data_IF_383873218518
#
_entry.id   IF_383873218518
#
_cell.length_a   1.000
_cell.length_b   1.000
_cell.length_c   1.000
_cell.angle_alpha   90.00
_cell.angle_beta   90.00
_cell.angle_gamma   90.00
#
_symmetry.space_group_name_H-M   'P 1'
#
loop_
_entity.id
_entity.type
_entity.pdbx_description
1 polymer ?
#
# COMPACT_ATOMS: atom_id res chain seq x y z
N UNK A 1 -4.92 -12.50 -4.84
CA UNK A 1 -3.57 -11.85 -4.45
C UNK A 1 -4.41 -10.69 -3.64
N UNK A 2 -3.53 -10.47 -2.62
CA UNK A 2 -3.74 -9.69 -1.85
C UNK A 2 -2.91 -9.04 -0.98
N UNK A 3 -2.79 -7.35 -0.75
CA UNK A 3 -2.33 -6.67 -0.04
C UNK A 3 -2.15 -6.54 1.16
N UNK A 4 -1.28 -6.61 1.39
CA UNK A 4 -1.27 -6.49 3.38
C UNK A 4 -0.40 -5.38 3.48
N UNK A 5 -0.97 -4.04 4.56
CA UNK A 5 -1.03 -3.11 5.16
C UNK A 5 -0.33 -2.94 6.18
N UNK A 6 1.00 -3.20 6.74
CA UNK A 6 1.18 -2.98 8.05
C UNK A 6 1.51 -1.73 8.71
N UNK A 7 1.10 -1.66 9.41
CA UNK A 7 1.55 -0.14 10.02
C UNK A 7 2.02 -0.52 12.01
N UNK A 8 2.10 0.21 12.98
CA UNK A 8 2.61 0.19 14.23
C UNK A 8 1.36 -0.27 14.68
N UNK A 9 -0.22 0.02 14.30
CA UNK A 9 -1.04 0.03 15.47
C UNK A 9 -1.62 -1.28 14.90
N UNK A 10 -1.57 -1.43 13.60
CA UNK A 10 -2.62 -2.55 12.85
C UNK A 10 -2.14 -3.17 11.80
N UNK A 11 -2.65 -4.24 11.25
CA UNK A 11 -2.41 -4.77 9.92
C UNK A 11 -4.08 -5.02 8.97
N UNK A 12 -3.93 -4.27 7.65
CA UNK A 12 -5.03 -4.18 6.88
C UNK A 12 -4.59 -5.27 5.62
N UNK A 13 -5.64 -6.35 5.63
CA UNK A 13 -5.74 -6.83 4.29
C UNK A 13 -6.73 -6.67 3.14
N UNK A 14 -6.19 -5.96 2.16
CA UNK A 14 -6.91 -5.96 1.42
C UNK A 14 -7.02 -6.49 -0.31
N UNK A 15 -7.31 -6.93 -1.06
CA UNK A 15 -8.05 -7.69 -2.11
C UNK A 15 -7.66 -6.73 -3.80
N UNK A 16 -7.16 -5.43 -3.35
CA UNK A 16 -6.89 -4.36 -4.48
C UNK A 16 -5.72 -3.64 -4.17
N UNK A 17 -4.83 -3.24 -4.88
CA UNK A 17 -3.91 -2.15 -5.02
C UNK A 17 -4.64 -0.59 -4.76
N UNK A 18 -5.52 -0.26 -5.10
CA UNK A 18 -6.80 0.65 -4.83
C UNK A 18 -7.04 0.64 -3.46
N UNK A 19 -7.85 -0.04 -3.07
CA UNK A 19 -8.08 -0.15 -1.42
C UNK A 19 -7.15 -0.35 -0.40
N UNK A 20 -5.83 -0.78 -0.96
CA UNK A 20 -4.42 -0.43 -0.15
C UNK A 20 -3.79 0.87 -0.30
N UNK A 21 -3.97 1.72 -1.42
CA UNK A 21 -3.54 3.06 -1.65
C UNK A 21 -4.68 3.83 -0.86
N UNK A 22 -5.91 3.60 -1.02
CA UNK A 22 -6.96 4.27 -0.22
C UNK A 22 -6.93 4.91 1.09
N UNK A 23 -6.68 3.08 1.74
CA UNK A 23 -5.98 3.28 3.00
C UNK A 23 -5.05 4.34 3.76
N UNK A 24 -4.27 4.38 2.46
CA UNK A 24 -2.99 5.03 3.09
C UNK A 24 -3.04 6.28 2.82
N UNK A 25 -3.36 7.31 1.72
CA UNK A 25 -3.71 8.54 1.85
C UNK A 25 -4.93 9.10 2.91
N UNK A 26 -6.21 8.08 3.39
CA UNK A 26 -7.10 8.08 4.35
C UNK A 26 -6.70 8.28 5.62
N UNK A 27 -5.42 7.39 5.90
CA UNK A 27 -4.95 7.64 7.06
C UNK A 27 -3.57 8.32 7.23
N UNK A 28 -3.46 9.37 6.46
CA UNK A 28 -1.84 10.07 5.93
C UNK A 28 -0.45 9.10 5.65
N UNK A 29 -0.59 7.82 5.58
CA UNK A 29 0.71 7.92 5.31
C UNK A 29 1.18 8.11 4.29
N UNK A 30 0.43 8.18 2.92
CA UNK A 30 0.77 8.70 1.71
C UNK A 30 0.38 10.09 1.86
N UNK A 31 1.39 10.98 0.89
CA UNK A 31 0.68 12.77 1.05
C UNK A 31 0.64 12.52 -0.63
N UNK A 32 -0.82 12.75 -1.12
CA UNK A 32 -0.83 13.07 -2.39
C UNK A 32 -0.41 14.37 -2.95
N UNK A 33 0.10 15.21 -2.20
CA UNK A 33 1.20 16.45 -2.73
C UNK A 33 2.20 16.37 -3.40
N UNK A 34 3.17 14.76 -2.51
CA UNK A 34 4.49 14.39 -2.76
C UNK A 34 4.07 13.10 -4.19
N UNK A 35 3.50 12.50 -3.42
CA UNK A 35 3.17 11.43 -4.68
C UNK A 35 1.77 11.26 -5.35
N UNK A 36 1.27 11.20 -6.05
CA UNK A 36 -0.33 11.05 -6.76
C UNK A 36 -0.41 10.14 -6.58
N UNK A 37 -1.56 9.53 -6.29
CA UNK A 37 -2.73 8.36 -6.11
C UNK A 37 -1.85 7.10 -7.15
N UNK A 38 -2.00 7.85 -8.68
CA UNK A 38 -1.71 6.88 -9.70
C UNK A 38 -0.13 6.57 -9.59
N UNK A 39 0.44 6.86 -8.80
CA UNK A 39 1.90 6.49 -8.98
C UNK A 39 2.02 5.26 -8.30
N UNK A 40 1.52 5.92 -6.66
CA UNK A 40 1.20 4.80 -5.67
C UNK A 40 0.64 3.36 -6.34
N UNK A 41 -0.51 3.62 -6.78
CA UNK A 41 -0.78 2.51 -7.51
C UNK A 41 -0.01 1.87 -8.17
N UNK A 42 0.56 2.42 -9.00
CA UNK A 42 1.62 1.74 -10.29
C UNK A 42 3.11 1.10 -9.41
N UNK A 43 3.34 1.68 -7.99
CA UNK A 43 4.05 1.27 -7.40
C UNK A 43 3.93 -0.04 -7.23
N UNK A 44 2.31 -0.44 -6.13
CA UNK A 44 1.70 -1.52 -5.71
C UNK A 44 1.70 -2.51 -6.66
N UNK A 45 1.11 -2.49 -7.73
CA UNK A 45 0.65 -3.24 -8.89
C UNK A 45 2.06 -3.78 -9.63
N UNK A 46 3.35 -3.03 -9.18
CA UNK A 46 4.58 -3.83 -10.45
C UNK A 46 5.24 -4.49 -9.05
N UNK A 47 5.00 -4.24 -7.50
CA UNK A 47 5.71 -4.99 -6.69
C UNK A 47 5.44 -6.51 -6.90
N UNK A 48 6.61 -6.79 -7.01
CA UNK A 48 6.50 -8.16 -6.92
C UNK A 48 6.07 -9.06 -5.63
N UNK A 49 5.59 -10.33 -6.00
CA UNK A 49 5.04 -11.12 -4.67
C UNK A 49 5.79 -11.25 -3.74
N UNK A 50 5.88 -10.95 -2.61
CA UNK A 50 6.57 -11.15 -1.24
C UNK A 50 7.43 -9.46 -1.14
N UNK A 51 7.74 -8.62 -2.29
CA UNK A 51 8.40 -7.73 -2.06
C UNK A 51 7.50 -6.48 -1.37
N UNK A 52 8.42 -5.55 -0.43
CA UNK A 52 7.58 -4.82 0.24
C UNK A 52 8.05 -3.50 0.16
N UNK A 53 6.53 -2.42 -0.05
CA UNK A 53 6.73 -1.15 -0.37
C UNK A 53 6.20 -0.22 0.85
N UNK A 54 7.56 0.82 1.03
CA UNK A 54 7.63 1.23 2.19
C UNK A 54 7.06 2.86 1.55
N UNK A 55 5.33 3.10 2.55
CA UNK A 55 5.06 4.73 2.13
C UNK A 55 4.69 5.07 3.62
N UNK A 56 5.22 6.61 3.64
CA UNK A 56 5.81 6.74 5.36
C UNK A 56 5.99 6.03 5.86
N UNK A 57 5.42 5.89 7.13
CA UNK A 57 5.63 4.72 8.39
C UNK A 57 4.68 3.54 8.32
N UNK A 58 4.18 3.11 6.74
CA UNK A 58 3.42 1.54 6.50
C UNK A 58 4.35 1.33 5.38
N UNK A 59 4.21 -0.07 5.51
CA UNK A 59 4.61 -1.22 4.26
C UNK A 59 3.21 -2.30 4.01
N UNK A 60 3.66 -2.35 2.78
CA UNK A 60 3.08 -2.92 1.95
C UNK A 60 3.60 -4.50 1.53
N UNK A 61 2.97 -5.03 1.53
CA UNK A 61 3.40 -6.57 0.98
C UNK A 61 2.39 -6.98 0.02
N UNK A 62 2.69 -6.72 -1.19
CA UNK A 62 1.84 -7.91 -1.89
C UNK A 62 2.09 -9.66 -1.42
N UNK A 63 0.74 -10.18 -1.43
CA UNK A 63 0.33 -11.86 -0.93
C UNK A 63 0.55 -12.15 -2.58
N UNK A 64 1.07 -13.16 -2.72
CA UNK A 64 0.92 -14.58 -3.33
C UNK A 64 -0.60 -15.36 -2.75
N UNK A 65 -1.92 -15.20 -3.38
CA UNK A 65 -3.05 -16.09 -2.81
C UNK A 65 -2.92 -16.80 -3.47
#
# INVERSE_FOLDING_TARGET
>A
MTFLVTTADQELRSTTSGAAADHLFEHGFADPEREPRWHLLWCLDRAAPGEEVEVGDARVVREQG
#
